data_IF_837103536552
#
_entry.id   IF_837103536552
#
_cell.length_a   1.000
_cell.length_b   1.000
_cell.length_c   1.000
_cell.angle_alpha   90.00
_cell.angle_beta   90.00
_cell.angle_gamma   90.00
#
_symmetry.space_group_name_H-M   'P 1'
#
loop_
_entity.id
_entity.type
_entity.pdbx_description
1 polymer ?
#
# COMPACT_ATOMS: atom_id res chain seq x y z
N UNK A 1 50.88 -8.71 51.29
CA UNK A 1 50.70 -7.82 49.98
C UNK A 1 49.61 -8.72 48.87
N UNK A 2 48.63 -8.37 49.15
CA UNK A 2 47.84 -8.89 48.21
C UNK A 2 47.13 -8.02 47.20
N UNK A 3 48.16 -8.22 46.05
CA UNK A 3 47.76 -7.80 44.30
C UNK A 3 46.06 -7.92 44.32
N UNK A 4 45.14 -6.87 44.39
CA UNK A 4 44.01 -6.85 43.74
C UNK A 4 44.09 -6.93 41.78
N UNK A 5 43.66 -7.68 41.12
CA UNK A 5 43.46 -7.52 39.66
C UNK A 5 42.47 -6.59 39.35
N UNK A 6 41.81 -5.85 39.13
CA UNK A 6 40.49 -4.94 38.81
C UNK A 6 40.51 -5.58 37.39
N UNK A 7 39.37 -6.43 36.81
CA UNK A 7 38.90 -6.71 35.69
C UNK A 7 38.43 -6.15 35.14
N UNK A 8 38.26 -4.76 34.15
CA UNK A 8 37.54 -3.88 33.53
C UNK A 8 37.10 -4.60 32.37
N UNK A 9 35.41 -4.95 32.47
CA UNK A 9 34.52 -5.51 31.53
C UNK A 9 34.30 -4.26 30.51
N UNK A 10 34.46 -4.69 29.52
CA UNK A 10 34.31 -2.95 28.83
C UNK A 10 32.80 -3.98 27.94
N UNK A 11 31.46 -3.37 28.44
CA UNK A 11 30.37 -3.91 28.01
C UNK A 11 30.20 -2.71 26.53
N UNK A 12 30.73 -3.33 25.05
CA UNK A 12 30.33 -2.69 24.04
C UNK A 12 28.89 -2.75 23.59
N UNK A 13 27.68 -2.49 24.16
CA UNK A 13 26.65 -1.65 23.76
C UNK A 13 26.84 -1.22 22.08
N UNK A 14 26.19 -2.38 21.90
CA UNK A 14 25.68 -2.17 19.61
C UNK A 14 24.54 -1.58 20.02
N UNK A 15 24.33 0.06 19.84
CA UNK A 15 22.98 0.46 19.66
C UNK A 15 22.72 0.30 18.39
N UNK A 16 22.75 -0.40 17.84
CA UNK A 16 21.31 -0.79 16.48
C UNK A 16 20.59 0.09 16.08
N UNK A 17 21.26 1.46 15.42
CA UNK A 17 20.32 2.32 15.04
C UNK A 17 19.19 1.95 14.03
N UNK A 18 18.21 1.34 14.21
CA UNK A 18 17.18 1.34 13.21
C UNK A 18 16.41 2.69 13.47
N UNK A 19 17.43 2.99 11.79
CA UNK A 19 16.21 4.18 11.34
C UNK A 19 14.96 3.95 11.02
N UNK A 20 13.95 3.90 11.79
CA UNK A 20 12.54 3.98 11.68
C UNK A 20 11.96 5.01 10.64
N UNK A 21 11.99 4.97 9.59
CA UNK A 21 11.59 6.38 8.40
C UNK A 21 10.28 6.97 9.16
N UNK A 22 10.33 8.20 9.62
CA UNK A 22 9.79 9.17 10.13
C UNK A 22 8.28 8.95 8.56
N UNK A 23 7.29 8.76 9.29
CA UNK A 23 6.49 8.93 8.72
C UNK A 23 5.81 10.01 8.68
N UNK A 24 5.85 11.35 7.36
CA UNK A 24 5.95 12.45 7.22
C UNK A 24 4.17 12.27 7.66
N UNK A 25 3.96 12.94 9.12
CA UNK A 25 2.75 13.38 9.55
C UNK A 25 1.91 14.37 8.35
N UNK A 26 1.33 14.28 7.64
CA UNK A 26 0.99 14.79 6.54
C UNK A 26 -0.53 16.28 8.02
N UNK A 27 0.01 16.95 7.79
CA UNK A 27 -1.33 17.96 8.01
C UNK A 27 -2.74 17.56 7.10
N UNK A 28 -3.75 17.23 7.89
CA UNK A 28 -4.90 17.08 6.84
C UNK A 28 -5.39 18.19 6.51
N UNK A 29 -5.22 17.99 4.79
CA UNK A 29 -6.28 19.01 4.50
C UNK A 29 -7.53 18.95 4.46
N UNK A 30 -7.95 20.24 5.20
CA UNK A 30 -9.41 20.24 5.42
C UNK A 30 -9.96 20.37 4.36
N UNK A 31 -11.20 18.84 3.94
CA UNK A 31 -11.94 19.18 2.99
C UNK A 31 -13.10 20.17 3.01
N UNK A 32 -13.89 20.87 1.92
CA UNK A 32 -14.90 20.95 2.28
C UNK A 32 -16.14 19.77 2.83
N UNK A 33 -17.15 20.25 3.49
CA UNK A 33 -18.46 18.98 4.13
C UNK A 33 -19.45 19.01 3.24
N UNK A 34 -19.27 19.85 1.12
CA UNK A 34 -20.09 19.20 0.61
C UNK A 34 -20.21 17.47 0.02
N UNK A 35 -21.15 17.04 -0.23
CA UNK A 35 -20.86 15.45 -0.29
C UNK A 35 -22.11 15.93 -1.47
N UNK A 36 -21.63 15.27 -2.85
CA UNK A 36 -22.61 15.21 -4.08
C UNK A 36 -22.60 13.49 -4.31
N UNK A 37 -23.28 13.10 -5.43
CA UNK A 37 -23.29 11.90 -6.00
C UNK A 37 -22.34 11.83 -7.06
N UNK A 38 -21.73 11.10 -7.86
CA UNK A 38 -21.04 10.88 -8.78
C UNK A 38 -21.85 10.89 -10.45
N UNK A 39 -23.24 10.08 -9.59
CA UNK A 39 -24.18 10.19 -10.93
C UNK A 39 -24.54 11.12 -11.36
N UNK A 40 -24.32 12.42 -10.65
CA UNK A 40 -24.85 13.67 -11.23
C UNK A 40 -24.10 14.43 -12.56
N UNK A 41 -25.33 14.99 -13.38
CA UNK A 41 -24.93 15.02 -14.43
C UNK A 41 -24.15 16.27 -15.07
N UNK A 42 -24.02 17.19 -13.97
CA UNK A 42 -23.42 18.16 -13.75
C UNK A 42 -21.56 18.23 -13.90
N UNK A 43 -21.26 17.22 -12.97
CA UNK A 43 -20.22 16.76 -13.38
C UNK A 43 -19.57 16.11 -14.22
N UNK A 44 -18.31 16.92 -15.11
CA UNK A 44 -17.49 16.79 -16.22
C UNK A 44 -15.89 16.88 -16.04
N UNK A 45 -14.81 15.95 -16.31
CA UNK A 45 -13.76 16.06 -16.15
C UNK A 45 -13.35 16.61 -17.77
N UNK A 46 -12.20 17.63 -17.44
CA UNK A 46 -11.35 18.04 -17.97
C UNK A 46 -9.57 17.47 -17.82
N UNK A 47 -9.07 16.63 -18.88
CA UNK A 47 -7.55 16.45 -18.17
C UNK A 47 -8.11 15.62 -17.14
N UNK A 48 -7.10 15.96 -15.98
CA UNK A 48 -7.09 15.43 -14.16
C UNK A 48 -7.68 15.67 -13.58
N UNK A 49 -8.91 17.63 -14.30
CA UNK A 49 -9.38 17.87 -12.90
C UNK A 49 -10.78 17.74 -13.28
N UNK A 50 -11.30 17.33 -12.26
CA UNK A 50 -12.98 17.18 -11.88
C UNK A 50 -13.75 18.73 -11.90
N UNK A 51 -14.85 18.72 -12.92
CA UNK A 51 -15.31 19.98 -13.04
C UNK A 51 -17.03 19.77 -12.57
N UNK A 52 -17.71 20.80 -11.44
CA UNK A 52 -18.54 20.57 -10.75
C UNK A 52 -19.32 21.84 -11.52
N UNK A 53 -20.65 22.02 -12.32
CA UNK A 53 -21.25 23.19 -13.22
C UNK A 53 -20.45 24.31 -13.84
N UNK A 54 -18.94 23.66 -14.14
CA UNK A 54 -18.24 24.66 -15.12
C UNK A 54 -17.19 24.72 -14.10
N UNK A 55 -17.23 24.63 -12.44
CA UNK A 55 -15.79 25.32 -11.40
C UNK A 55 -15.25 23.94 -11.71
N UNK A 56 -13.68 24.05 -11.04
CA UNK A 56 -13.39 22.77 -10.28
C UNK A 56 -13.65 22.98 -9.45
N UNK A 57 -14.27 21.77 -9.27
CA UNK A 57 -15.08 21.04 -7.91
C UNK A 57 -14.27 20.71 -6.35
N UNK A 58 -14.94 21.36 -5.13
CA UNK A 58 -14.04 20.84 -4.03
C UNK A 58 -14.93 20.41 -3.10
N UNK A 59 -14.84 18.95 -2.46
CA UNK A 59 -15.56 18.81 -1.37
C UNK A 59 -15.81 16.83 -1.85
N UNK A 60 -16.78 15.99 -1.19
CA UNK A 60 -16.80 14.41 -1.67
C UNK A 60 -17.46 14.66 -2.73
N UNK A 61 -17.17 13.23 -3.66
CA UNK A 61 -17.99 12.74 -4.60
C UNK A 61 -18.26 11.31 -3.95
N UNK A 62 -19.48 10.57 -3.73
CA UNK A 62 -19.82 9.42 -3.08
C UNK A 62 -20.82 8.34 -4.52
N UNK A 63 -20.41 7.37 -4.42
CA UNK A 63 -21.03 6.38 -5.13
C UNK A 63 -21.34 5.73 -4.22
N UNK A 64 -22.59 4.89 -4.91
CA UNK A 64 -23.44 4.25 -4.11
C UNK A 64 -23.81 2.31 -5.10
N UNK A 65 -23.58 1.71 -4.34
CA UNK A 65 -24.46 0.23 -5.11
C UNK A 65 -25.96 0.24 -5.19
N UNK A 66 -26.23 -0.26 -6.07
CA UNK A 66 -28.10 -0.13 -6.33
C UNK A 66 -28.48 -0.75 -5.25
N UNK A 67 -28.32 -1.17 -4.05
CA UNK A 67 -28.90 -1.36 -2.88
C UNK A 67 -28.92 -0.41 -1.86
N UNK A 68 -28.21 0.86 -2.27
CA UNK A 68 -28.37 1.95 -1.34
C UNK A 68 -27.06 2.06 -0.46
N UNK A 69 -26.40 1.28 -0.66
CA UNK A 69 -25.02 1.06 0.37
C UNK A 69 -23.51 2.02 -0.17
N UNK A 70 -22.61 2.68 0.54
CA UNK A 70 -21.78 3.34 0.05
C UNK A 70 -20.79 2.90 -0.54
N UNK A 71 -20.49 3.45 -2.22
CA UNK A 71 -19.45 1.78 -2.45
C UNK A 71 -18.07 2.42 -2.60
N UNK A 72 -18.16 4.21 -2.82
CA UNK A 72 -16.99 4.68 -2.58
C UNK A 72 -17.05 6.67 -1.84
N UNK A 73 -16.14 7.16 -1.46
CA UNK A 73 -16.02 8.16 -1.03
C UNK A 73 -14.65 8.88 -1.36
N UNK A 74 -14.94 9.86 -2.49
CA UNK A 74 -13.52 10.54 -3.36
C UNK A 74 -13.31 11.70 -2.66
N UNK A 75 -12.52 12.62 -2.15
CA UNK A 75 -12.19 13.88 -1.54
C UNK A 75 -11.49 14.62 -2.57
N UNK A 76 -12.07 15.90 -3.26
CA UNK A 76 -11.27 16.72 -4.25
C UNK A 76 -11.14 18.33 -3.68
N UNK A 77 -10.31 18.90 -3.91
CA UNK A 77 -9.80 19.95 -3.81
C UNK A 77 -9.20 20.73 -5.18
N UNK A 78 -10.06 21.77 -5.31
CA UNK A 78 -9.96 22.60 -6.97
C UNK A 78 -9.84 21.35 -8.15
N UNK A 79 -10.89 20.07 -7.94
CA UNK A 79 -11.21 19.46 -8.54
C UNK A 79 -9.77 18.15 -9.21
N UNK A 80 -9.06 17.89 -7.72
CA UNK A 80 -7.87 17.43 -7.76
C UNK A 80 -8.08 16.80 -6.85
N UNK A 81 -7.64 14.74 -6.48
CA UNK A 81 -7.79 14.06 -5.82
C UNK A 81 -6.96 14.70 -4.49
N UNK A 82 -7.45 14.67 -3.29
CA UNK A 82 -7.19 15.31 -1.70
C UNK A 82 -7.33 14.38 -0.72
N UNK A 83 -6.47 14.21 0.03
CA UNK A 83 -7.39 13.36 1.50
C UNK A 83 -7.15 11.70 1.09
N UNK A 84 -8.44 11.58 1.82
CA UNK A 84 -8.42 10.27 1.85
C UNK A 84 -9.60 10.06 1.11
N UNK A 85 -9.31 8.44 0.37
CA UNK A 85 -10.04 7.84 -1.05
C UNK A 85 -10.65 6.76 0.13
N UNK A 86 -11.90 6.32 -0.01
CA UNK A 86 -12.43 5.17 0.76
C UNK A 86 -13.33 4.19 -0.09
N UNK A 87 -13.01 2.71 -0.57
CA UNK A 87 -14.00 2.24 -1.11
C UNK A 87 -14.74 1.16 0.13
N UNK A 88 -15.73 0.53 -0.37
CA UNK A 88 -16.49 -0.38 0.12
C UNK A 88 -16.57 -1.57 -0.60
N UNK A 89 -17.08 -3.05 -0.25
CA UNK A 89 -17.77 -3.80 -1.01
C UNK A 89 -19.73 -3.79 -0.58
N UNK A 90 -20.18 -4.32 -1.55
CA UNK A 90 -21.37 -4.21 -1.19
C UNK A 90 -22.45 -4.53 0.09
N UNK A 91 -21.34 -6.13 0.59
CA UNK A 91 -21.68 -6.02 2.07
C UNK A 91 -21.49 -4.63 2.67
N UNK A 92 -20.91 -3.70 2.60
CA UNK A 92 -20.47 -2.90 3.67
C UNK A 92 -19.14 -3.23 4.34
N UNK A 93 -18.67 -3.98 4.04
CA UNK A 93 -16.66 -4.09 4.36
C UNK A 93 -16.03 -3.26 3.44
N UNK A 94 -15.17 -2.66 4.48
CA UNK A 94 -14.05 -1.74 3.84
C UNK A 94 -13.42 -2.77 2.74
N UNK A 95 -13.46 -1.92 1.63
CA UNK A 95 -11.91 -2.74 0.38
C UNK A 95 -11.26 -2.42 0.47
N UNK A 96 -10.70 -0.58 0.50
CA UNK A 96 -9.34 0.08 0.64
C UNK A 96 -9.54 1.62 1.44
N UNK A 97 -8.80 1.84 1.66
CA UNK A 97 -8.47 3.23 1.86
C UNK A 97 -6.81 3.40 1.57
N UNK A 98 -7.00 4.61 0.58
CA UNK A 98 -5.97 5.49 0.09
C UNK A 98 -5.51 6.99 0.23
N UNK A 99 -4.39 7.43 0.43
CA UNK A 99 -4.43 9.01 0.69
C UNK A 99 -4.09 9.77 -0.66
N UNK A 100 -4.26 10.91 -0.81
CA UNK A 100 -4.00 11.51 -2.03
C UNK A 100 -3.59 12.71 -1.96
N UNK A 101 -2.42 13.49 -2.45
CA UNK A 101 -2.11 14.79 -2.52
C UNK A 101 -2.26 15.27 -3.31
N UNK A 102 -2.97 16.08 -4.18
CA UNK A 102 -3.13 16.79 -5.76
C UNK A 102 -3.24 15.45 -6.64
N UNK A 103 -4.00 14.67 -6.81
CA UNK A 103 -4.29 13.67 -7.48
C UNK A 103 -2.71 12.94 -7.68
N UNK A 104 -1.89 12.67 -6.74
CA UNK A 104 -0.52 11.68 -6.41
C UNK A 104 -1.35 10.89 -5.13
N UNK A 105 -0.77 9.39 -5.49
CA UNK A 105 -0.90 8.51 -4.29
C UNK A 105 0.13 9.35 -3.67
N UNK A 106 -0.21 9.45 -2.05
CA UNK A 106 1.02 9.53 -1.16
C UNK A 106 0.55 8.98 0.52
N UNK A 107 1.44 8.48 1.07
CA UNK A 107 1.15 8.33 2.34
C UNK A 107 0.89 6.49 2.51
N UNK A 108 -0.12 6.40 3.56
CA UNK A 108 -0.26 4.76 3.56
C UNK A 108 -1.53 4.83 2.91
N UNK A 109 -1.37 3.57 2.44
CA UNK A 109 -2.56 3.07 1.25
C UNK A 109 -3.01 0.88 1.94
N UNK A 110 -3.93 1.33 2.43
CA UNK A 110 -4.44 0.26 2.60
C UNK A 110 -5.69 -0.58 1.89
N UNK A 111 -5.52 -2.14 1.80
CA UNK A 111 -6.56 -2.85 1.53
C UNK A 111 -6.96 -4.15 2.05
N UNK A 112 -8.15 -4.24 1.88
CA UNK A 112 -8.80 -5.64 2.48
C UNK A 112 -9.71 -6.30 1.35
N UNK A 113 -10.19 -7.81 1.82
CA UNK A 113 -11.05 -8.44 1.10
C UNK A 113 -12.29 -8.67 1.72
N UNK A 114 -13.61 -8.45 0.89
CA UNK A 114 -14.50 -8.90 1.45
C UNK A 114 -15.00 -9.63 2.99
N UNK A 115 -14.22 -10.62 3.08
CA UNK A 115 -14.07 -11.20 4.50
C UNK A 115 -13.57 -10.53 5.77
N UNK A 116 -12.93 -9.43 5.45
CA UNK A 116 -12.33 -8.17 6.38
C UNK A 116 -10.60 -8.90 6.32
N UNK A 117 -10.22 -9.81 6.20
CA UNK A 117 -8.81 -10.13 5.80
C UNK A 117 -8.26 -9.24 4.94
N UNK A 118 -6.71 -8.36 5.92
CA UNK A 118 -6.22 -7.36 4.88
C UNK A 118 -5.34 -8.68 3.49
N UNK A 119 -5.43 -7.32 2.50
CA UNK A 119 -5.00 -7.89 0.89
C UNK A 119 -4.07 -6.95 1.01
N UNK A 120 -3.56 -6.06 1.39
CA UNK A 120 -2.33 -4.96 0.98
C UNK A 120 -2.21 -4.06 1.98
N UNK A 121 -0.67 -3.77 1.72
CA UNK A 121 -0.14 -2.29 2.74
C UNK A 121 1.31 -1.53 2.08
N UNK A 122 0.90 -0.29 1.53
CA UNK A 122 1.72 -0.03 0.76
C UNK A 122 1.86 1.89 1.68
N UNK A 123 3.36 2.24 1.81
CA UNK A 123 3.49 3.37 1.54
C UNK A 123 4.09 4.04 0.67
N UNK A 124 3.24 5.02 0.16
CA UNK A 124 3.67 5.69 -0.83
C UNK A 124 4.38 7.09 -0.72
N UNK A 125 4.91 7.33 -1.70
CA UNK A 125 5.39 9.07 -1.60
C UNK A 125 5.39 9.91 -2.95
N UNK A 126 4.16 10.78 -3.57
CA UNK A 126 4.19 11.20 -4.77
C UNK A 126 3.93 10.02 -5.62
N UNK A 127 3.26 9.06 -5.77
CA UNK A 127 3.52 7.74 -6.45
C UNK A 127 4.35 6.60 -6.72
N UNK A 128 5.42 7.12 -5.90
CA UNK A 128 6.88 6.22 -5.99
C UNK A 128 6.47 4.96 -4.34
N UNK A 129 6.72 4.10 -4.83
CA UNK A 129 6.56 3.19 -3.60
C UNK A 129 8.09 3.28 -2.55
N UNK A 130 7.66 3.39 -1.45
CA UNK A 130 8.60 3.58 -0.75
C UNK A 130 8.71 2.64 0.84
N UNK A 131 9.82 2.49 1.11
CA UNK A 131 9.75 1.54 3.10
C UNK A 131 9.48 0.40 2.70
N UNK A 132 8.52 -0.47 3.59
CA UNK A 132 7.94 -2.29 3.40
C UNK A 132 6.72 -2.25 2.74
N UNK A 133 6.29 -2.96 1.76
CA UNK A 133 4.73 -3.22 0.85
C UNK A 133 4.57 -4.79 1.79
N UNK A 134 3.68 -4.73 1.52
CA UNK A 134 3.48 -5.98 2.05
C UNK A 134 1.92 -6.38 0.98
N UNK A 135 1.45 -7.73 1.25
CA UNK A 135 0.26 -8.46 0.22
C UNK A 135 -0.02 -9.44 1.52
N UNK A 136 -1.11 -9.68 1.83
CA UNK A 136 -1.66 -11.35 1.94
C UNK A 136 -2.72 -11.87 1.22
N UNK A 137 -2.86 -12.93 1.07
CA UNK A 137 -3.61 -14.20 0.55
C UNK A 137 -4.96 -13.88 1.30
N UNK A 138 -6.34 -14.38 0.56
CA UNK A 138 -7.44 -14.20 1.76
C UNK A 138 -7.72 -15.10 2.72
N UNK A 139 -6.62 -15.75 2.65
CA UNK A 139 -6.33 -17.26 4.28
C UNK A 139 -5.72 -16.36 4.95
N UNK A 140 -5.07 -14.52 4.75
CA UNK A 140 -4.63 -14.21 6.24
C UNK A 140 -3.27 -14.44 6.46
N UNK A 141 -2.92 -15.28 5.37
CA UNK A 141 -1.24 -15.96 4.99
C UNK A 141 -0.43 -14.45 3.94
N UNK A 142 0.50 -14.26 4.69
CA UNK A 142 1.47 -13.10 4.01
C UNK A 142 2.17 -13.83 2.48
N UNK A 143 1.85 -13.18 1.64
CA UNK A 143 2.22 -13.10 -0.02
C UNK A 143 3.54 -12.54 -0.37
N UNK A 144 3.34 -11.23 0.26
CA UNK A 144 4.58 -11.00 -0.12
C UNK A 144 5.19 -9.99 0.54
N UNK A 145 6.60 -9.08 0.92
CA UNK A 145 7.50 -8.57 1.75
C UNK A 145 8.21 -8.19 1.11
N UNK A 146 8.28 -6.86 0.73
CA UNK A 146 9.04 -6.04 -0.43
C UNK A 146 9.24 -4.58 0.26
N UNK A 147 10.82 -4.26 -0.06
CA UNK A 147 11.11 -3.09 0.56
C UNK A 147 11.79 -2.50 -0.51
N UNK A 148 11.45 -1.02 -0.18
CA UNK A 148 11.84 0.32 -1.48
C UNK A 148 12.88 1.28 -0.04
N UNK A 149 13.81 1.98 -1.22
CA UNK A 149 13.80 3.37 -0.90
C UNK A 149 13.69 4.43 -1.09
N UNK A 150 14.27 5.22 -0.56
CA UNK A 150 13.37 6.80 -0.56
C UNK A 150 13.38 7.01 -2.23
N UNK A 151 14.21 6.22 -3.11
CA UNK A 151 13.69 6.56 -4.11
C UNK A 151 12.69 5.65 -5.75
N UNK A 152 11.96 4.80 -4.62
CA UNK A 152 11.40 3.72 -4.81
C UNK A 152 12.07 2.38 -5.52
N UNK A 153 13.08 2.43 -5.64
CA UNK A 153 14.05 1.22 -5.91
C UNK A 153 14.07 -0.23 -5.08
N UNK A 154 13.45 -1.30 -5.44
CA UNK A 154 13.39 -2.46 -4.51
C UNK A 154 14.86 -2.39 -3.65
N UNK A 155 14.79 -2.15 -2.53
CA UNK A 155 16.26 -2.28 -2.13
C UNK A 155 16.00 -3.18 -0.32
N UNK A 156 17.10 -3.97 0.10
CA UNK A 156 16.94 -5.06 1.10
C UNK A 156 15.99 -6.06 0.68
N UNK A 157 15.40 -6.90 1.93
CA UNK A 157 14.84 -8.06 2.01
C UNK A 157 13.37 -7.89 1.11
N UNK A 158 13.64 -9.28 -0.31
CA UNK A 158 12.36 -9.20 -0.75
C UNK A 158 11.68 -10.64 -0.77
N UNK A 159 10.60 -10.63 -0.07
CA UNK A 159 9.84 -11.94 -0.22
C UNK A 159 9.46 -12.46 -0.29
N UNK A 160 8.41 -13.43 -0.99
CA UNK A 160 7.48 -14.11 -1.26
C UNK A 160 6.85 -15.73 -0.92
N UNK A 161 5.80 -16.05 -0.35
CA UNK A 161 5.25 -16.78 0.22
C UNK A 161 4.09 -17.84 -1.39
N UNK A 162 3.97 -18.92 -0.82
CA UNK A 162 2.83 -19.40 -1.63
C UNK A 162 1.83 -19.42 -0.70
N UNK A 163 0.56 -19.49 -0.81
CA UNK A 163 -0.73 -19.67 -0.13
C UNK A 163 -0.60 -20.74 1.16
N UNK A 164 0.20 -21.82 0.72
CA UNK A 164 0.47 -22.75 1.98
C UNK A 164 1.15 -22.30 3.06
N UNK A 165 2.06 -20.82 2.70
CA UNK A 165 3.08 -20.90 3.92
C UNK A 165 4.41 -21.29 3.22
N UNK A 166 4.36 -21.80 2.41
CA UNK A 166 5.99 -21.84 1.66
C UNK A 166 6.56 -20.83 1.34
N UNK A 167 7.87 -21.07 1.10
CA UNK A 167 8.94 -19.73 0.62
C UNK A 167 8.58 -19.74 -0.57
N UNK A 168 8.65 -19.26 -1.41
CA UNK A 168 8.48 -19.08 -2.69
C UNK A 168 9.83 -18.25 -2.91
N UNK A 169 10.32 -16.99 -2.68
CA UNK A 169 11.73 -16.60 -3.24
C UNK A 169 11.68 -15.95 -1.50
N UNK A 170 13.04 -15.44 -0.97
CA UNK A 170 13.69 -14.93 -0.23
C UNK A 170 15.21 -14.64 -0.57
N UNK A 171 15.25 -12.89 -1.33
CA UNK A 171 16.53 -12.55 -1.74
C UNK A 171 16.40 -11.14 -0.60
N UNK A 172 18.38 -10.51 -0.74
CA UNK A 172 17.98 -9.23 -0.78
C UNK A 172 18.81 -8.83 -1.79
N UNK A 173 18.45 -7.33 -1.92
CA UNK A 173 18.97 -6.69 -3.20
C UNK A 173 19.97 -5.29 -2.32
N UNK A 174 21.06 -5.82 -2.98
CA UNK A 174 22.07 -4.39 -2.32
C UNK A 174 22.90 -3.90 -3.43
N UNK A 175 23.35 -2.25 -3.33
CA UNK A 175 23.46 -2.18 -4.73
C UNK A 175 23.16 -2.66 -6.22
N UNK A 176 21.73 -2.48 -6.45
CA UNK A 176 21.02 -3.31 -7.67
C UNK A 176 21.56 -4.91 -7.68
N UNK A 177 22.21 -5.98 -7.39
CA UNK A 177 22.12 -7.22 -7.16
C UNK A 177 21.32 -7.62 -6.10
N UNK A 178 21.07 -8.93 -6.46
CA UNK A 178 20.49 -9.75 -5.88
C UNK A 178 21.31 -10.77 -5.20
N UNK A 179 21.07 -11.07 -3.64
CA UNK A 179 21.49 -12.09 -3.03
C UNK A 179 20.55 -12.77 -2.17
N UNK A 180 20.79 -14.74 -2.73
CA UNK A 180 19.57 -15.26 -1.73
C UNK A 180 19.26 -16.32 -2.52
N UNK A 181 18.15 -16.96 -1.83
CA UNK A 181 16.97 -17.34 -3.02
C UNK A 181 15.94 -17.11 -4.13
N UNK A 182 16.30 -16.80 -4.97
CA UNK A 182 15.31 -16.26 -5.96
C UNK A 182 13.72 -16.91 -6.70
N UNK A 183 13.52 -17.95 -5.89
CA UNK A 183 12.34 -19.21 -6.27
C UNK A 183 13.60 -19.95 -7.34
N UNK A 184 12.82 -20.97 -7.15
CA UNK A 184 12.48 -22.06 -8.49
C UNK A 184 12.77 -21.89 -9.65
N UNK A 185 14.31 -21.51 -10.62
CA UNK A 185 13.78 -21.33 -12.13
C UNK A 185 12.73 -22.93 -12.21
N UNK A 186 11.93 -22.51 -13.00
CA UNK A 186 10.94 -23.66 -13.86
C UNK A 186 11.94 -23.79 -15.00
N UNK A 187 12.22 -25.32 -15.19
CA UNK A 187 12.67 -25.87 -15.70
C UNK A 187 11.91 -25.70 -16.96
N UNK A 188 11.75 -25.21 -17.88
CA UNK A 188 11.32 -24.47 -19.56
C UNK A 188 11.31 -26.32 -19.88
N UNK A 189 10.15 -26.64 -19.81
CA UNK A 189 9.84 -28.21 -20.27
C UNK A 189 8.94 -29.09 -18.96
N UNK A 190 7.96 -29.16 -18.99
CA UNK A 190 6.85 -30.11 -18.63
C UNK A 190 5.52 -29.59 -17.89
N UNK A 191 4.24 -29.21 -18.10
CA UNK A 191 3.18 -29.10 -17.65
C UNK A 191 3.19 -27.96 -16.56
N UNK A 192 2.50 -26.97 -16.95
CA UNK A 192 1.57 -26.10 -16.53
C UNK A 192 0.47 -26.64 -17.36
N UNK A 193 -0.26 -27.20 -16.55
CA UNK A 193 -1.90 -27.51 -16.84
C UNK A 193 -2.32 -26.20 -15.93
N UNK A 194 -2.77 -25.66 -17.52
CA UNK A 194 -3.89 -24.06 -16.84
C UNK A 194 -4.45 -24.74 -15.93
N UNK A 195 -4.81 -24.06 -14.84
CA UNK A 195 -6.10 -24.07 -14.54
C UNK A 195 -7.48 -22.72 -15.31
N UNK A 196 -7.65 -23.03 -16.02
CA UNK A 196 -8.90 -22.55 -17.29
C UNK A 196 -9.83 -22.62 -16.08
N UNK A 197 -10.43 -21.86 -15.45
CA UNK A 197 -11.85 -21.31 -14.46
C UNK A 197 -11.62 -20.29 -13.70
N UNK A 198 -12.07 -19.19 -14.18
CA UNK A 198 -12.15 -17.83 -13.90
C UNK A 198 -12.78 -17.34 -15.00
N UNK A 199 -14.32 -17.14 -15.36
CA UNK A 199 -14.81 -16.50 -16.03
C UNK A 199 -15.02 -15.17 -15.25
N UNK A 200 -14.59 -13.96 -15.86
CA UNK A 200 -15.16 -12.82 -15.34
C UNK A 200 -16.71 -12.54 -15.13
#
# INVERSE_FOLDING_TARGET
MKVFLNSCVLIFVFISCQQQAKVVEQNPVVLPKTELMAVDKAFAWQQDVLFYNGKPYSGYVLDKYPNGKLAARNGYVNGKLEGIQEKWYENGSKMEVRFYTNNRKNGKHEGWYDNGQKRFEYIIKEDVPVATHREWYANGQLYTLFNYNSEGQPEGTQRMWYVTGQVKSNYIIKDGRRFGFLGAKGCMGEGEKKATGLKL
#
